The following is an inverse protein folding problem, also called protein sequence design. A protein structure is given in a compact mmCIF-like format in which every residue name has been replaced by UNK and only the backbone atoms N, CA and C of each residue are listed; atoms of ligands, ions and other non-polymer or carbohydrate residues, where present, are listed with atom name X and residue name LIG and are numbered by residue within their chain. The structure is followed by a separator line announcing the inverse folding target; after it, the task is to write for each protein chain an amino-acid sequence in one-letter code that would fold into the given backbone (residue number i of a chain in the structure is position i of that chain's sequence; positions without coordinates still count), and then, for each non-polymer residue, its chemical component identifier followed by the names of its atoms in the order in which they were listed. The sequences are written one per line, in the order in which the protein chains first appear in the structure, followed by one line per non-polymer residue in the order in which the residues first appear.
data_IF_274338561770
#
_entry.id   IF_274338561770
#
_cell.length_a   1.000
_cell.length_b   1.000
_cell.length_c   1.000
_cell.angle_alpha   90.00
_cell.angle_beta   90.00
_cell.angle_gamma   90.00
#
_symmetry.space_group_name_H-M   'P 1'
#
loop_
_entity.id
_entity.type
_entity.pdbx_description
1 polymer ?
#
# COMPACT_ATOMS: atom_id res chain seq x y z
N UNK A 1 10.45 -38.60 -0.94
CA UNK A 1 9.32 -38.34 -0.17
C UNK A 1 8.58 -37.10 -0.95
N UNK A 2 7.47 -37.08 -1.43
CA UNK A 2 7.48 -36.18 -1.98
C UNK A 2 5.64 -36.16 -1.53
N UNK A 3 4.97 -35.11 -1.10
CA UNK A 3 3.95 -34.59 0.01
C UNK A 3 2.71 -33.97 -1.65
N UNK A 4 2.24 -35.58 -2.04
CA UNK A 4 1.04 -35.11 -2.88
C UNK A 4 -0.07 -34.36 -2.22
N UNK A 5 -0.27 -33.14 -2.98
CA UNK A 5 -1.37 -31.98 -2.46
C UNK A 5 -2.62 -32.81 -3.28
N UNK A 6 -3.82 -33.00 -2.48
CA UNK A 6 -4.71 -33.86 -3.50
C UNK A 6 -5.75 -32.59 -3.63
N UNK A 7 -5.63 -32.05 -4.87
CA UNK A 7 -6.85 -31.49 -5.36
C UNK A 7 -8.26 -32.31 -5.42
N UNK A 8 -8.90 -31.67 -5.00
CA UNK A 8 -11.04 -32.65 -5.53
C UNK A 8 -11.09 -31.71 -6.80
N UNK A 9 -10.96 -32.36 -7.73
CA UNK A 9 -11.52 -32.54 -9.21
C UNK A 9 -12.70 -31.49 -8.77
N UNK A 10 -12.26 -30.61 -10.39
CA UNK A 10 -13.19 -29.60 -10.81
C UNK A 10 -13.46 -28.11 -10.47
N UNK A 11 -12.34 -27.55 -9.09
CA UNK A 11 -12.88 -26.54 -8.57
C UNK A 11 -11.27 -25.04 -8.74
N UNK A 12 -11.65 -24.35 -9.73
CA UNK A 12 -10.82 -23.64 -9.94
C UNK A 12 -10.92 -22.31 -8.27
N UNK A 13 -10.05 -22.73 -7.67
CA UNK A 13 -10.09 -22.12 -6.54
C UNK A 13 -9.31 -20.75 -6.15
N UNK A 14 -9.40 -19.16 -6.09
CA UNK A 14 -8.59 -18.40 -6.42
C UNK A 14 -8.55 -17.99 -5.05
N UNK A 15 -7.18 -17.80 -4.19
CA UNK A 15 -6.97 -17.84 -2.80
C UNK A 15 -6.74 -15.86 -2.83
N UNK A 16 -7.48 -14.85 -2.11
CA UNK A 16 -7.45 -13.49 -1.44
C UNK A 16 -6.85 -13.19 -0.19
N UNK A 17 -5.29 -12.93 -0.19
CA UNK A 17 -4.76 -12.46 0.82
C UNK A 17 -5.18 -10.89 1.31
N UNK A 18 -6.20 -10.68 2.42
CA UNK A 18 -6.32 -9.15 2.81
C UNK A 18 -5.41 -9.10 4.16
N UNK A 19 -4.42 -7.78 3.70
CA UNK A 19 -3.19 -7.36 4.75
C UNK A 19 -3.40 -5.93 5.01
N UNK A 20 -3.99 -5.52 6.28
CA UNK A 20 -3.69 -3.61 6.85
C UNK A 20 -2.11 -3.54 6.13
N UNK A 21 -2.44 -2.18 6.01
CA UNK A 21 -1.16 -1.56 6.51
C UNK A 21 -0.13 -1.36 7.48
N UNK A 22 1.15 -1.20 7.25
CA UNK A 22 1.97 -1.23 7.62
C UNK A 22 1.67 0.43 9.66
N UNK A 23 2.55 0.28 10.21
CA UNK A 23 2.36 1.59 11.87
C UNK A 23 2.56 2.74 11.00
N UNK A 24 1.81 3.42 10.91
CA UNK A 24 1.67 4.81 10.45
C UNK A 24 2.63 5.89 10.95
N UNK A 25 3.53 6.37 11.09
CA UNK A 25 4.06 7.82 11.18
C UNK A 25 3.13 8.58 12.48
N UNK A 26 2.20 9.16 12.26
CA UNK A 26 1.28 10.13 13.32
C UNK A 26 0.76 9.12 14.62
N UNK A 27 0.79 7.71 14.38
CA UNK A 27 0.62 6.84 15.81
C UNK A 27 1.53 7.53 16.82
N UNK A 28 3.52 7.53 16.34
CA UNK A 28 4.21 7.20 17.01
C UNK A 28 5.08 8.62 17.71
N UNK A 29 4.37 9.92 16.28
CA UNK A 29 5.16 11.04 16.53
C UNK A 29 4.06 12.13 16.64
N UNK A 30 2.96 12.41 17.67
CA UNK A 30 2.07 13.37 17.99
C UNK A 30 2.08 14.35 17.20
N UNK A 31 3.19 14.95 17.01
CA UNK A 31 3.41 16.49 15.97
C UNK A 31 3.31 16.45 14.85
N UNK A 32 3.43 15.00 14.07
CA UNK A 32 3.82 14.60 12.65
C UNK A 32 2.45 15.28 12.01
N UNK A 33 2.20 15.86 12.31
CA UNK A 33 1.01 16.31 11.32
C UNK A 33 1.01 17.76 10.53
N UNK A 34 1.77 18.42 11.97
CA UNK A 34 2.18 19.73 11.93
C UNK A 34 2.88 20.33 11.25
N UNK A 35 3.89 19.67 10.91
CA UNK A 35 5.19 19.54 10.21
C UNK A 35 5.12 19.06 8.62
N UNK A 36 4.28 18.09 8.78
CA UNK A 36 4.03 17.07 7.76
C UNK A 36 3.50 17.69 6.22
N UNK A 37 4.53 17.61 4.63
CA UNK A 37 4.47 18.38 3.21
C UNK A 37 2.62 17.28 3.83
N UNK A 38 2.52 15.96 3.65
CA UNK A 38 1.00 15.89 3.63
C UNK A 38 0.17 15.21 4.91
N UNK A 39 -0.19 15.55 5.97
CA UNK A 39 -0.62 15.62 6.83
C UNK A 39 -2.23 14.05 6.95
N UNK A 40 -2.49 14.33 5.98
CA UNK A 40 -3.97 13.54 5.73
C UNK A 40 -3.19 12.11 5.12
N UNK A 41 -1.81 12.13 4.47
CA UNK A 41 -1.45 10.74 4.11
C UNK A 41 0.10 9.84 4.56
N UNK A 42 -0.17 10.20 6.16
CA UNK A 42 1.40 9.44 6.68
C UNK A 42 1.78 8.53 6.00
N UNK A 43 3.67 8.14 5.76
CA UNK A 43 4.44 7.29 6.02
C UNK A 43 3.98 6.38 6.79
N UNK A 44 4.35 4.85 6.69
CA UNK A 44 4.97 4.16 7.33
C UNK A 44 6.10 4.45 8.79
N UNK A 45 6.52 4.04 9.67
CA UNK A 45 7.26 4.31 10.20
C UNK A 45 8.60 3.01 9.90
N UNK A 46 10.04 3.02 10.45
CA UNK A 46 10.66 2.53 10.10
C UNK A 46 10.27 0.97 10.05
N UNK A 47 9.90 0.86 11.48
CA UNK A 47 9.41 -0.87 12.23
C UNK A 47 8.12 -1.16 11.47
N UNK A 48 7.20 -0.19 11.13
CA UNK A 48 6.26 -0.65 9.93
C UNK A 48 7.11 -1.34 8.66
N UNK A 49 7.57 -1.11 8.09
CA UNK A 49 8.39 -1.76 6.88
C UNK A 49 8.96 -2.49 6.92
N UNK A 50 10.02 -2.19 8.10
CA UNK A 50 10.50 -4.02 8.17
C UNK A 50 9.29 -4.72 8.90
N UNK A 51 8.69 -4.78 9.50
CA UNK A 51 7.37 -5.76 9.72
C UNK A 51 6.67 -6.27 8.45
N UNK A 52 6.39 -5.11 7.24
CA UNK A 52 5.85 -5.18 6.24
C UNK A 52 7.14 -6.41 5.25
N UNK A 53 7.99 -6.16 5.43
CA UNK A 53 9.05 -7.38 4.65
C UNK A 53 9.30 -8.38 5.15
N UNK A 54 9.26 -8.62 6.60
CA UNK A 54 9.34 -9.44 7.22
C UNK A 54 8.12 -10.95 6.70
N UNK A 55 6.77 -9.73 6.86
CA UNK A 55 5.53 -10.32 6.52
C UNK A 55 5.90 -10.93 5.01
N UNK A 56 6.34 -10.36 3.86
CA UNK A 56 6.28 -10.83 2.65
C UNK A 56 7.08 -12.10 2.88
N UNK A 57 8.38 -12.04 3.43
CA UNK A 57 9.08 -13.48 4.21
C UNK A 57 8.40 -14.19 3.93
N UNK A 58 7.60 -13.94 5.27
CA UNK A 58 7.07 -15.40 5.89
C UNK A 58 5.96 -15.68 4.72
N UNK A 59 5.25 -14.91 3.71
CA UNK A 59 4.43 -15.24 2.61
C UNK A 59 4.96 -16.30 1.58
N UNK A 60 6.61 -16.57 1.34
CA UNK A 60 7.01 -17.24 0.49
C UNK A 60 6.97 -18.46 1.13
N UNK A 61 7.41 -18.52 2.41
CA UNK A 61 7.70 -20.07 3.08
C UNK A 61 5.79 -20.96 3.63
N UNK A 62 5.04 -19.45 3.94
CA UNK A 62 3.46 -20.23 4.60
C UNK A 62 2.53 -20.22 3.66
N UNK A 63 2.53 -19.42 2.80
CA UNK A 63 1.20 -19.54 1.66
C UNK A 63 1.77 -20.74 0.93
N UNK A 64 0.93 -21.92 0.37
CA UNK A 64 1.19 -22.69 -0.24
C UNK A 64 0.94 -22.63 -2.02
N UNK A 65 0.86 -21.39 -2.00
CA UNK A 65 0.55 -20.84 -3.44
C UNK A 65 0.85 -19.40 -3.90
N UNK A 66 1.20 -19.14 -5.04
CA UNK A 66 1.87 -18.21 -5.56
C UNK A 66 1.41 -16.88 -5.72
N UNK A 67 1.67 -15.49 -5.33
CA UNK A 67 0.96 -14.64 -5.57
C UNK A 67 0.89 -14.04 -7.07
N UNK A 68 -0.11 -13.86 -7.67
CA UNK A 68 -0.04 -12.92 -9.28
C UNK A 68 -0.25 -11.81 -8.87
N UNK A 69 -1.07 -11.31 -8.30
CA UNK A 69 -1.58 -9.51 -7.98
C UNK A 69 -1.67 -9.24 -6.77
N UNK A 70 -1.61 -7.71 -6.65
CA UNK A 70 -1.81 -7.28 -4.81
C UNK A 70 -2.38 -5.95 -5.54
N UNK A 71 -3.60 -5.65 -4.96
CA UNK A 71 -4.50 -4.53 -5.36
C UNK A 71 -4.32 -3.27 -3.80
N UNK A 72 -3.63 -2.24 -4.22
CA UNK A 72 -3.25 -1.15 -3.20
C UNK A 72 -4.14 -0.36 -2.98
N UNK A 73 -4.37 0.20 -1.63
CA UNK A 73 -5.38 1.62 -2.09
C UNK A 73 -4.11 2.76 -2.32
N UNK A 74 -4.79 3.68 -2.93
CA UNK A 74 -3.71 4.75 -2.68
C UNK A 74 -2.92 5.88 -1.65
N UNK A 75 -3.16 5.33 -0.96
CA UNK A 75 -2.60 5.84 0.53
C UNK A 75 -0.88 5.46 0.46
N UNK A 76 -0.08 6.28 0.48
CA UNK A 76 1.09 6.50 0.80
C UNK A 76 2.04 5.05 1.86
N UNK A 77 1.17 4.86 3.02
CA UNK A 77 1.40 3.86 3.65
C UNK A 77 1.25 2.30 3.08
N UNK A 78 -0.11 2.05 2.27
CA UNK A 78 -0.05 1.20 1.33
C UNK A 78 0.72 0.59 0.67
N UNK A 79 0.78 1.88 -0.25
CA UNK A 79 2.10 1.22 -1.12
C UNK A 79 3.17 1.30 -0.57
N UNK A 80 3.90 1.96 0.92
CA UNK A 80 5.04 1.26 1.33
C UNK A 80 4.79 0.00 1.45
N UNK A 81 3.67 -0.02 2.32
CA UNK A 81 3.55 -1.97 2.97
C UNK A 81 3.44 -2.92 1.93
N UNK A 82 3.07 -2.67 0.41
CA UNK A 82 2.57 -3.58 -0.43
C UNK A 82 4.09 -3.31 -1.09
N UNK A 83 5.22 -2.74 -1.13
CA UNK A 83 6.40 -2.51 -1.41
C UNK A 83 7.44 -3.72 -0.91
N UNK A 84 7.21 -3.48 0.43
CA UNK A 84 8.21 -4.28 1.41
C UNK A 84 8.08 -5.74 1.15
N UNK A 85 6.54 -5.90 0.96
CA UNK A 85 5.49 -6.97 1.64
C UNK A 85 6.18 -8.11 -0.50
N UNK A 86 6.22 -7.40 -0.84
CA UNK A 86 6.71 -7.96 -2.71
C UNK A 86 8.13 -8.45 -2.31
N UNK A 87 8.85 -7.12 -1.94
CA UNK A 87 10.15 -7.27 -1.63
C UNK A 87 10.96 -8.64 -0.60
N UNK A 88 10.31 -8.50 0.30
CA UNK A 88 9.93 -9.83 1.42
C UNK A 88 9.79 -11.05 0.64
N UNK A 89 8.65 -11.22 -0.44
CA UNK A 89 8.36 -12.18 -1.17
C UNK A 89 9.57 -12.91 -2.23
N UNK A 90 10.31 -11.59 -2.75
CA UNK A 90 11.25 -11.85 -3.72
C UNK A 90 10.52 -11.55 -4.96
N UNK A 91 9.22 -11.53 -4.86
CA UNK A 91 8.83 -11.33 -6.51
C UNK A 91 8.83 -9.39 -7.27
N UNK A 92 9.76 -9.03 -6.68
CA UNK A 92 9.53 -7.72 -7.80
C UNK A 92 9.87 -7.67 -9.18
N UNK A 93 10.20 -8.97 -10.07
CA UNK A 93 9.64 -8.99 -11.85
C UNK A 93 8.33 -9.69 -12.01
N UNK A 94 7.71 -9.50 -11.08
CA UNK A 94 5.99 -10.52 -11.66
C UNK A 94 5.26 -9.36 -11.50
N UNK A 95 4.97 -8.20 -10.78
CA UNK A 95 4.14 -7.54 -10.04
C UNK A 95 4.06 -6.58 -10.87
N UNK A 96 2.58 -6.58 -11.60
CA UNK A 96 1.73 -5.23 -11.50
C UNK A 96 1.02 -4.39 -10.94
N UNK A 97 1.59 -3.63 -10.63
CA UNK A 97 0.55 -2.71 -8.95
C UNK A 97 -0.51 -1.92 -9.33
N UNK A 98 -1.66 -2.96 -9.64
CA UNK A 98 -2.77 -2.52 -9.92
C UNK A 98 -3.57 -1.51 -9.01
N UNK A 99 -3.15 -0.34 -9.05
CA UNK A 99 -3.94 0.79 -7.68
C UNK A 99 -5.59 0.67 -8.01
N UNK A 100 -6.13 0.20 -7.18
CA UNK A 100 -7.46 -0.03 -7.05
C UNK A 100 -8.28 1.51 -7.93
N UNK A 101 -8.64 2.00 -8.90
CA UNK A 101 -9.00 2.78 -9.73
C UNK A 101 -10.50 3.50 -8.67
N UNK A 102 -11.24 2.56 -8.33
CA UNK A 102 -12.29 3.08 -7.79
C UNK A 102 -11.97 4.19 -7.23
N UNK A 103 -11.00 4.63 -6.59
CA UNK A 103 -10.86 5.92 -5.63
C UNK A 103 -10.55 6.70 -6.19
N UNK A 104 -10.06 6.65 -7.67
CA UNK A 104 -9.16 7.89 -8.96
C UNK A 104 -10.31 8.50 -9.24
N UNK A 105 -11.81 8.51 -9.22
CA UNK A 105 -13.30 9.07 -9.59
C UNK A 105 -13.05 9.86 -8.59
N UNK A 106 -13.05 9.51 -7.18
CA UNK A 106 -13.53 10.06 -5.86
C UNK A 106 -12.04 11.24 -5.48
N UNK A 107 -10.95 11.01 -5.81
CA UNK A 107 -9.99 12.06 -5.87
C UNK A 107 -9.95 12.90 -6.58
N UNK A 108 -10.34 12.63 -7.88
CA UNK A 108 -10.45 13.78 -8.94
C UNK A 108 -11.59 14.80 -8.77
N UNK A 109 -12.73 14.64 -8.07
CA UNK A 109 -13.85 15.73 -7.12
C UNK A 109 -13.22 16.50 -6.32
N UNK A 110 -12.23 15.96 -5.68
CA UNK A 110 -11.87 17.09 -4.69
C UNK A 110 -10.74 17.77 -4.56
N UNK A 111 -9.58 17.83 -5.65
CA UNK A 111 -9.10 19.00 -6.98
C UNK A 111 -10.24 20.49 -7.28
N UNK A 112 -10.87 20.87 -6.48
CA UNK A 112 -11.31 22.03 -6.40
C UNK A 112 -11.30 22.55 -5.02
N UNK A 113 -10.30 22.72 -4.22
CA UNK A 113 -10.50 24.20 -3.15
C UNK A 113 -9.06 24.10 -3.14
N UNK A 114 -8.83 25.22 -2.64
CA UNK A 114 -7.28 26.11 -2.57
C UNK A 114 -6.27 25.92 -3.22
N UNK A 115 -5.33 27.05 -4.52
CA UNK A 115 -5.49 28.45 -3.90
C UNK A 115 -4.70 29.56 -5.15
N UNK A 116 -4.43 30.07 -5.69
CA UNK A 116 -4.35 31.44 -3.72
C UNK A 116 -4.99 32.80 -4.61
N UNK A 117 -5.28 33.41 -3.18
CA UNK A 117 -4.85 35.02 -3.03
C UNK A 117 -3.90 35.82 -3.28
N UNK A 118 -3.59 36.57 -4.46
CA UNK A 118 -2.19 37.75 -4.25
C UNK A 118 -2.39 38.11 -5.54
N UNK A 119 -1.99 39.65 -6.23
CA UNK A 119 -1.77 40.55 -5.39
C UNK A 119 -2.25 41.74 -5.78
N UNK A 120 -2.39 42.71 -5.27
CA UNK A 120 -2.42 44.14 -5.41
C UNK A 120 -1.53 44.77 -6.34
N UNK A 121 -1.69 45.81 -7.26
CA UNK A 121 -0.92 46.79 -8.00
C UNK A 121 -1.98 48.19 -8.15
N UNK A 122 -1.07 48.93 -7.23
CA UNK A 122 -0.75 50.27 -7.78
C UNK A 122 -0.63 51.24 -8.85
N UNK A 123 -1.42 51.97 -9.22
CA UNK A 123 -1.04 53.26 -10.03
C UNK A 123 -0.52 53.17 -11.20
N UNK A 124 -1.67 53.96 -12.67
CA UNK A 124 -1.36 55.30 -12.65
C UNK A 124 -2.56 55.64 -12.82
#
# INVERSE_FOLDING_TARGET
MGSSVRTVEGKLSQNVVVMRHGDRIDNFEPLWSASAARPWDPPLVDAGLVRAFCTGRKFRTQLGFPIHCVFVSPFLRCLQTASQVIGGAGDWWSFEAKMASSLLHLLKRKKKFCGPLSKTSHSN
#
